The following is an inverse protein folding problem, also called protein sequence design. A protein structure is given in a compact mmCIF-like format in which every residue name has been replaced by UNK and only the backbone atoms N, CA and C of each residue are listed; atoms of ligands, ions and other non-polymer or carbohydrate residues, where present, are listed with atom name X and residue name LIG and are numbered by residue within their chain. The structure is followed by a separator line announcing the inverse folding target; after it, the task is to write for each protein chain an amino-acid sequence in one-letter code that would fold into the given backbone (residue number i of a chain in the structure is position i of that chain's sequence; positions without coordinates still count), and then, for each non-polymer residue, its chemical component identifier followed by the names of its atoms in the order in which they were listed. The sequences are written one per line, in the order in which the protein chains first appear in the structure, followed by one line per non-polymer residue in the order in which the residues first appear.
data_IF_369114065566
#
_entry.id   IF_369114065566
#
_cell.length_a   1.000
_cell.length_b   1.000
_cell.length_c   1.000
_cell.angle_alpha   90.00
_cell.angle_beta   90.00
_cell.angle_gamma   90.00
#
_symmetry.space_group_name_H-M   'P 1'
#
loop_
_entity.id
_entity.type
_entity.pdbx_description
1 polymer ?
#
# COMPACT_ATOMS: atom_id res chain seq x y z
N UNK A 1 -11.44 -55.71 28.96
CA UNK A 1 -11.74 -54.69 29.37
C UNK A 1 -10.69 -53.98 27.89
N UNK A 2 -11.12 -53.45 27.55
CA UNK A 2 -11.31 -52.32 25.98
C UNK A 2 -10.00 -51.36 26.11
N UNK A 3 -9.20 -51.27 24.97
CA UNK A 3 -8.18 -50.21 25.23
C UNK A 3 -8.51 -49.54 24.00
N UNK A 4 -8.64 -48.38 24.05
CA UNK A 4 -8.93 -47.60 22.93
C UNK A 4 -7.77 -47.27 22.23
N UNK A 5 -7.58 -47.48 21.10
CA UNK A 5 -7.01 -46.70 19.97
C UNK A 5 -6.61 -45.58 19.71
N UNK A 6 -5.90 -44.32 20.27
CA UNK A 6 -6.14 -43.10 20.13
C UNK A 6 -5.46 -42.84 18.54
N UNK A 7 -6.56 -42.39 17.83
CA UNK A 7 -5.72 -41.82 16.41
C UNK A 7 -5.50 -40.35 16.30
N UNK A 8 -4.24 -39.97 16.79
CA UNK A 8 -3.51 -38.95 16.38
C UNK A 8 -3.53 -38.40 15.08
N UNK A 9 -4.96 -37.96 14.64
CA UNK A 9 -4.49 -37.44 13.08
C UNK A 9 -3.67 -35.97 13.16
N UNK A 10 -2.11 -35.86 12.62
CA UNK A 10 -1.73 -34.73 12.74
C UNK A 10 -2.16 -33.96 11.25
N UNK A 11 -3.33 -32.91 11.39
CA UNK A 11 -3.35 -31.85 10.19
C UNK A 11 -2.21 -31.07 9.68
N UNK A 12 -1.64 -31.63 9.00
CA UNK A 12 -0.61 -30.49 7.90
C UNK A 12 -1.12 -29.41 7.51
N UNK A 13 -1.22 -28.14 8.38
CA UNK A 13 -1.57 -27.19 8.16
C UNK A 13 -0.26 -26.11 7.23
N UNK A 14 -0.66 -26.61 6.15
CA UNK A 14 0.29 -25.64 4.85
C UNK A 14 -0.48 -24.44 4.85
N UNK A 15 0.63 -23.50 5.67
CA UNK A 15 1.06 -22.11 5.53
C UNK A 15 1.31 -21.57 3.97
N UNK A 16 0.55 -21.66 3.10
CA UNK A 16 1.07 -20.97 1.87
C UNK A 16 1.02 -19.50 2.13
N UNK A 17 2.79 -19.04 2.25
CA UNK A 17 2.68 -17.75 2.26
C UNK A 17 2.92 -17.66 0.86
N UNK A 18 2.06 -16.70 0.82
CA UNK A 18 1.92 -15.93 -1.06
C UNK A 18 2.87 -14.49 0.15
N UNK A 19 4.19 -14.64 -0.64
CA UNK A 19 5.14 -13.21 -0.62
C UNK A 19 4.34 -12.28 -1.46
N UNK A 20 4.08 -11.24 -0.44
CA UNK A 20 3.86 -9.80 -0.96
C UNK A 20 4.80 -9.36 -1.60
N UNK A 21 4.90 -8.54 -2.81
CA UNK A 21 6.00 -8.00 -3.52
C UNK A 21 5.75 -6.53 -3.56
N UNK A 22 6.67 -5.70 -2.80
CA UNK A 22 6.77 -4.47 -2.72
C UNK A 22 6.69 -3.70 -3.91
N UNK A 23 6.20 -2.97 -4.46
CA UNK A 23 5.74 -2.10 -5.65
C UNK A 23 6.20 -0.42 -5.46
N UNK A 24 6.37 0.04 -3.90
CA UNK A 24 6.19 1.35 -3.81
C UNK A 24 6.06 1.72 -2.52
N UNK A 25 7.77 2.54 -1.86
CA UNK A 25 7.80 2.89 -0.91
C UNK A 25 7.30 4.82 -1.03
N UNK A 26 6.33 5.11 -0.07
CA UNK A 26 6.53 6.61 -0.16
C UNK A 26 6.87 7.00 1.16
N UNK A 27 7.79 7.73 1.69
CA UNK A 27 8.14 8.39 2.63
C UNK A 27 7.68 9.58 2.78
N UNK A 28 6.74 10.41 3.73
CA UNK A 28 6.54 12.14 3.93
C UNK A 28 6.87 12.29 5.01
N UNK A 29 6.65 13.24 5.05
CA UNK A 29 6.63 14.25 7.13
C UNK A 29 6.18 13.42 8.06
N UNK A 30 5.03 13.03 7.34
CA UNK A 30 4.06 12.07 8.66
C UNK A 30 3.73 10.79 8.81
N UNK A 31 4.37 10.47 7.85
CA UNK A 31 3.86 8.85 6.90
C UNK A 31 5.00 8.10 6.51
N UNK A 32 4.96 7.05 6.72
CA UNK A 32 5.84 5.83 5.84
C UNK A 32 4.44 5.11 5.28
N UNK A 33 4.57 4.87 3.76
CA UNK A 33 3.22 3.95 2.99
C UNK A 33 4.33 3.14 2.49
N UNK A 34 3.36 2.02 2.25
CA UNK A 34 4.11 0.61 1.50
C UNK A 34 2.88 0.33 0.44
N UNK A 35 3.32 0.10 -0.64
CA UNK A 35 2.57 -0.40 -1.72
C UNK A 35 2.90 -1.96 -1.97
N UNK A 36 2.04 -2.77 -1.70
CA UNK A 36 2.47 -4.20 -2.09
C UNK A 36 1.39 -4.71 -3.23
N UNK A 37 2.34 -5.72 -3.95
CA UNK A 37 1.28 -6.55 -5.05
C UNK A 37 0.89 -7.89 -4.16
N UNK A 38 -0.26 -8.26 -3.54
CA UNK A 38 -0.63 -9.34 -2.92
C UNK A 38 -0.96 -10.59 -4.38
N UNK A 39 -1.57 -9.97 -5.54
CA UNK A 39 -1.40 -11.68 -6.59
C UNK A 39 -1.86 -9.88 -7.59
N UNK A 40 -1.94 -10.83 -8.76
CA UNK A 40 -2.55 -10.28 -9.98
C UNK A 40 -3.43 -9.01 -9.57
N UNK A 41 -3.21 -7.79 -10.05
CA UNK A 41 -4.05 -6.85 -9.41
C UNK A 41 -4.92 -6.55 -8.79
N UNK A 42 -4.16 -6.85 -7.51
CA UNK A 42 -4.74 -7.12 -5.93
C UNK A 42 -3.39 -6.35 -5.19
N UNK A 43 -3.35 -5.15 -4.74
CA UNK A 43 -2.97 -4.68 -4.13
C UNK A 43 -3.14 -4.25 -2.39
N UNK A 44 -1.86 -4.32 -1.87
CA UNK A 44 -2.00 -3.32 -0.23
C UNK A 44 -1.32 -2.00 0.41
N UNK A 45 -1.87 -1.62 0.84
CA UNK A 45 -1.36 -0.71 1.27
C UNK A 45 -1.47 -0.38 2.39
N UNK A 46 -0.24 -0.64 3.61
CA UNK A 46 0.13 -0.54 4.65
C UNK A 46 1.00 1.05 5.10
N UNK A 47 0.87 1.43 6.30
CA UNK A 47 0.97 2.86 6.88
C UNK A 47 1.30 2.95 8.01
N UNK A 48 2.47 3.52 8.17
CA UNK A 48 2.81 4.17 9.78
C UNK A 48 2.97 5.40 10.53
N UNK A 49 2.45 5.61 11.15
CA UNK A 49 2.44 7.20 11.31
C UNK A 49 3.82 7.64 11.71
N UNK A 50 4.46 9.06 11.37
CA UNK A 50 5.47 8.85 12.14
C UNK A 50 5.73 9.53 13.56
N UNK A 51 6.68 8.98 14.34
CA UNK A 51 8.02 8.27 14.31
C UNK A 51 7.77 6.19 13.96
N UNK A 52 6.48 6.18 14.61
CA UNK A 52 6.59 4.98 14.22
C UNK A 52 7.00 4.17 13.18
N UNK A 53 8.30 2.88 13.08
CA UNK A 53 9.14 2.13 11.81
C UNK A 53 8.47 1.09 11.38
N UNK A 54 8.96 0.87 9.88
CA UNK A 54 8.16 -0.28 9.28
C UNK A 54 8.33 -1.84 9.75
N UNK A 55 9.44 -1.47 10.69
CA UNK A 55 9.42 -3.36 11.60
C UNK A 55 8.35 -3.26 12.66
N UNK A 56 7.38 -2.44 13.10
CA UNK A 56 5.74 -2.71 13.60
C UNK A 56 5.06 -2.68 13.16
N UNK A 57 4.28 -2.80 13.53
CA UNK A 57 2.64 -3.11 13.13
C UNK A 57 2.11 -1.89 12.54
N UNK A 58 2.05 -2.15 11.83
CA UNK A 58 0.86 -0.53 10.67
C UNK A 58 -0.34 -0.04 11.48
N UNK A 59 -0.03 1.24 11.42
CA UNK A 59 -1.31 2.24 11.90
C UNK A 59 -2.74 1.67 10.71
N UNK A 60 -2.48 1.48 9.60
CA UNK A 60 -3.60 1.57 8.79
C UNK A 60 -3.28 0.12 7.62
N UNK A 61 -3.99 -0.24 7.62
CA UNK A 61 -3.69 -1.49 6.29
C UNK A 61 -5.11 -1.77 5.73
N UNK A 62 -4.88 -1.47 4.18
CA UNK A 62 -5.93 -1.51 3.25
C UNK A 62 -5.57 -2.52 2.56
N UNK A 63 -6.16 -3.61 2.09
CA UNK A 63 -6.13 -4.58 0.95
C UNK A 63 -7.42 -4.23 -0.40
N UNK A 64 -7.40 -4.47 -1.40
CA UNK A 64 -8.11 -4.69 -2.95
C UNK A 64 -7.55 -3.73 -2.95
N UNK A 65 -6.71 -2.69 -3.14
CA UNK A 65 -6.44 -1.67 -3.83
C UNK A 65 -6.18 -2.22 -5.37
N UNK A 66 -6.27 -1.30 -6.68
CA UNK A 66 -6.51 -1.28 -7.71
C UNK A 66 -4.95 -0.54 -8.17
N UNK A 67 -4.48 -1.09 -9.39
CA UNK A 67 -3.23 -0.12 -10.26
C UNK A 67 -3.85 0.39 -10.84
N UNK A 68 -3.34 1.68 -11.69
CA UNK A 68 -4.12 2.75 -12.93
C UNK A 68 -2.95 3.53 -13.53
N UNK A 69 -2.60 3.13 -14.49
CA UNK A 69 -1.38 3.65 -15.36
C UNK A 69 -2.41 4.96 -16.42
N UNK A 70 -1.87 6.00 -15.95
CA UNK A 70 -2.39 6.78 -17.01
C UNK A 70 -1.50 7.58 -17.95
N UNK A 71 -1.45 8.53 -18.44
CA UNK A 71 -1.06 9.95 -18.96
C UNK A 71 -0.17 9.08 -20.74
N UNK A 72 1.06 9.56 -21.18
CA UNK A 72 1.81 9.36 -22.39
C UNK A 72 3.17 9.98 -22.10
N UNK A 73 3.93 9.17 -23.16
CA UNK A 73 4.94 9.70 -22.57
C UNK A 73 5.89 9.80 -21.59
N UNK A 74 6.31 11.43 -21.59
CA UNK A 74 6.76 12.05 -20.04
C UNK A 74 6.12 12.08 -19.01
N UNK A 75 4.67 12.08 -19.84
CA UNK A 75 3.74 11.97 -18.43
C UNK A 75 2.93 10.76 -18.31
N UNK A 76 3.31 10.05 -18.59
CA UNK A 76 2.85 8.78 -18.25
C UNK A 76 2.86 8.10 -16.80
N UNK A 77 2.29 8.15 -15.91
CA UNK A 77 2.47 7.34 -14.56
C UNK A 77 1.43 6.40 -14.03
N UNK A 78 1.82 5.87 -12.85
CA UNK A 78 0.70 5.00 -12.22
C UNK A 78 0.60 5.23 -11.28
N UNK A 79 -0.75 5.31 -10.21
CA UNK A 79 -0.94 5.38 -9.05
C UNK A 79 -2.01 4.14 -9.27
N UNK A 80 -1.99 3.62 -7.90
CA UNK A 80 -2.63 3.09 -6.64
C UNK A 80 -4.27 3.85 -5.95
N UNK A 81 -5.23 3.36 -6.15
CA UNK A 81 -6.15 4.05 -5.54
C UNK A 81 -6.78 2.80 -4.31
N UNK A 82 -7.14 3.17 -2.95
CA UNK A 82 -6.95 2.13 -1.60
C UNK A 82 -8.33 3.21 -0.82
N UNK A 83 -9.76 2.64 -0.97
CA UNK A 83 -10.79 2.92 -0.60
C UNK A 83 -11.10 1.97 0.77
N UNK A 84 -11.15 3.14 1.84
CA UNK A 84 -12.03 2.61 3.24
C UNK A 84 -12.72 3.52 3.70
N UNK A 85 -13.59 2.93 3.62
CA UNK A 85 -15.00 3.40 4.36
C UNK A 85 -15.17 4.97 3.25
N UNK A 86 -15.58 5.81 3.91
CA UNK A 86 -15.39 7.10 3.19
C UNK A 86 -14.14 8.37 2.70
N UNK A 87 -13.01 7.11 3.03
CA UNK A 87 -11.36 8.14 2.85
C UNK A 87 -11.17 6.91 1.86
N UNK A 88 -10.40 8.25 1.10
CA UNK A 88 -9.59 7.09 -0.48
C UNK A 88 -8.18 8.16 -0.07
N UNK A 89 -7.05 6.82 -0.44
CA UNK A 89 -5.84 7.08 -0.05
C UNK A 89 -5.36 6.80 -2.04
N UNK A 90 -4.78 7.75 -2.56
CA UNK A 90 -3.94 7.62 -3.87
C UNK A 90 -2.60 8.03 -3.51
N UNK A 91 -2.39 6.81 -4.27
CA UNK A 91 -0.75 7.12 -4.27
C UNK A 91 0.09 6.70 -5.64
N UNK A 92 0.65 7.90 -6.20
CA UNK A 92 1.25 7.58 -7.36
C UNK A 92 2.91 8.25 -7.79
N UNK A 93 3.28 7.81 -8.54
CA UNK A 93 4.79 7.54 -9.21
C UNK A 93 5.11 7.24 -10.30
N UNK A 94 5.74 8.00 -11.50
CA UNK A 94 6.96 8.79 -10.61
C UNK A 94 6.01 10.33 -10.79
N UNK A 95 6.97 11.28 -10.28
CA UNK A 95 6.38 12.06 -10.10
C UNK A 95 6.73 13.26 -11.65
N UNK A 96 5.47 13.30 -12.62
CA UNK A 96 5.46 13.74 -13.56
C UNK A 96 4.29 14.87 -14.19
N UNK A 97 4.66 15.76 -15.22
CA UNK A 97 3.50 16.95 -15.42
C UNK A 97 2.55 17.22 -14.26
N UNK A 98 3.04 17.20 -13.14
CA UNK A 98 2.44 18.22 -12.07
C UNK A 98 2.23 19.53 -12.50
N UNK A 99 1.05 20.29 -11.80
CA UNK A 99 1.09 21.46 -11.23
C UNK A 99 2.01 22.17 -10.48
N UNK A 100 2.29 21.83 -9.63
CA UNK A 100 2.97 21.81 -8.48
C UNK A 100 4.34 21.49 -9.09
N UNK A 101 5.26 22.75 -8.31
CA UNK A 101 6.90 22.13 -8.30
C UNK A 101 7.02 21.23 -7.60
N UNK A 102 7.58 19.43 -7.67
CA UNK A 102 8.11 19.34 -6.36
C UNK A 102 9.41 19.54 -6.07
N UNK A 103 9.67 18.82 -4.74
CA UNK A 103 10.94 18.82 -4.44
C UNK A 103 12.03 17.84 -5.17
N UNK A 104 13.25 18.90 -5.06
CA UNK A 104 14.08 18.20 -6.06
C UNK A 104 14.43 16.44 -5.68
N UNK A 105 13.90 15.67 -4.45
CA UNK A 105 14.11 14.36 -4.53
C UNK A 105 12.49 13.58 -4.07
N UNK A 106 11.38 14.03 -5.21
CA UNK A 106 10.22 13.94 -4.59
C UNK A 106 10.35 12.26 -6.04
N UNK A 107 9.76 11.40 -5.74
CA UNK A 107 9.29 9.92 -6.24
C UNK A 107 7.90 9.87 -6.59
N UNK A 108 7.22 10.60 -5.84
CA UNK A 108 5.55 10.29 -5.88
C UNK A 108 5.06 11.44 -5.22
N UNK A 109 3.45 10.91 -4.81
CA UNK A 109 2.78 11.60 -4.34
C UNK A 109 1.67 10.78 -3.38
N UNK A 110 1.57 11.04 -2.45
CA UNK A 110 0.50 10.74 -1.55
C UNK A 110 -0.98 11.68 -1.21
N UNK A 111 -2.30 11.29 -1.32
CA UNK A 111 -3.44 12.09 -1.62
C UNK A 111 -4.42 11.59 -0.89
N UNK A 112 -5.29 12.27 -0.14
CA UNK A 112 -6.20 11.78 0.85
C UNK A 112 -7.65 12.43 0.43
N UNK A 113 -8.50 12.22 0.27
CA UNK A 113 -9.63 12.43 -0.13
C UNK A 113 -10.69 11.63 1.04
N UNK A 114 -11.49 12.66 1.56
CA UNK A 114 -12.46 11.93 2.43
C UNK A 114 -13.91 12.70 1.97
N UNK A 115 -14.96 11.75 1.60
CA UNK A 115 -16.42 12.08 0.91
C UNK A 115 -16.03 12.55 -0.64
N UNK A 116 -15.20 12.04 -0.98
CA UNK A 116 -14.40 12.41 -2.95
C UNK A 116 -14.01 13.97 -2.46
N UNK A 117 -13.82 14.78 -1.65
CA UNK A 117 -13.04 16.10 -1.61
C UNK A 117 -11.87 15.91 -0.94
N UNK A 118 -10.59 16.61 -1.49
CA UNK A 118 -9.19 16.39 -1.39
C UNK A 118 -9.24 16.73 -0.06
N UNK A 119 -8.58 16.46 1.01
CA UNK A 119 -7.86 16.81 2.46
C UNK A 119 -6.38 17.35 2.60
N UNK A 120 -5.70 16.02 2.37
CA UNK A 120 -4.44 16.77 2.28
C UNK A 120 -3.43 15.54 1.29
N UNK A 121 -2.32 16.28 0.87
CA UNK A 121 -1.03 15.44 0.05
C UNK A 121 0.18 15.66 0.20
N UNK A 122 0.76 15.10 0.39
CA UNK A 122 2.15 14.94 0.47
C UNK A 122 3.11 14.76 -1.12
N UNK A 123 4.39 14.94 -0.90
CA UNK A 123 5.62 14.56 -1.53
C UNK A 123 6.05 13.09 -1.28
N UNK A 124 5.91 12.31 -1.68
CA UNK A 124 7.05 10.61 -1.48
C UNK A 124 8.54 11.34 -1.61
N UNK A 125 8.93 10.64 -0.73
CA UNK A 125 10.61 11.48 -1.18
C UNK A 125 11.46 10.22 -0.80
N UNK A 126 12.86 10.31 -1.44
CA UNK A 126 14.01 9.22 -1.30
C UNK A 126 14.45 9.40 0.43
#
# INVERSE_FOLDING_TARGET
MLNPFIFIIFGSLVFSSAFAAEQFTCKTSAHIVTIDQLSSNQYQYRAWNKPKSITKKPDTIIARGKEITEGTGVCRYTRWEFNNSNTQYVVSTPVTCTEDIPPSNATGRLSVFVNGEHRKSWWCLE
#
